data_IF_578626282010
#
_entry.id   IF_578626282010
#
_cell.length_a   1.000
_cell.length_b   1.000
_cell.length_c   1.000
_cell.angle_alpha   90.00
_cell.angle_beta   90.00
_cell.angle_gamma   90.00
#
_symmetry.space_group_name_H-M   'P 1'
#
loop_
_entity.id
_entity.type
_entity.pdbx_description
1 polymer ?
#
# COMPACT_ATOMS: atom_id res chain seq x y z
N UNK A 1 19.00 17.83 2.18
CA UNK A 1 17.63 17.54 2.26
C UNK A 1 16.98 17.73 3.18
N UNK A 2 15.03 17.73 2.68
CA UNK A 2 14.55 17.97 4.08
C UNK A 2 14.67 16.98 5.02
N UNK A 3 14.69 17.56 6.34
CA UNK A 3 14.93 15.82 7.47
C UNK A 3 13.65 16.15 8.32
N UNK A 4 13.27 14.71 9.16
CA UNK A 4 12.43 14.63 9.32
C UNK A 4 12.45 14.13 10.69
N UNK A 5 11.05 14.47 11.71
CA UNK A 5 11.47 14.09 13.16
C UNK A 5 10.84 12.52 13.25
N UNK A 6 11.21 11.70 13.87
CA UNK A 6 10.72 10.41 14.16
C UNK A 6 8.86 10.35 13.94
N UNK A 7 8.03 11.29 14.61
CA UNK A 7 6.97 11.24 14.28
C UNK A 7 6.20 11.63 13.15
N UNK A 8 7.07 12.02 12.62
CA UNK A 8 6.98 12.89 11.36
C UNK A 8 7.13 11.44 10.42
N UNK A 9 8.07 10.89 10.56
CA UNK A 9 8.83 10.25 9.40
C UNK A 9 7.14 8.69 9.95
N UNK A 10 7.15 8.22 11.26
CA UNK A 10 6.02 7.58 11.61
C UNK A 10 4.67 7.88 10.73
N UNK A 11 4.27 8.57 10.45
CA UNK A 11 3.06 9.04 10.13
C UNK A 11 3.41 9.48 8.38
N UNK A 12 4.14 9.54 7.77
CA UNK A 12 4.94 8.68 6.11
C UNK A 12 5.00 7.86 6.19
N UNK A 13 5.33 6.87 6.95
CA UNK A 13 5.22 5.12 7.04
C UNK A 13 4.28 4.64 7.34
N UNK A 14 3.31 5.50 7.76
CA UNK A 14 1.95 4.40 8.06
C UNK A 14 1.98 3.73 9.13
N UNK A 15 2.80 4.05 9.87
CA UNK A 15 3.26 3.07 11.32
C UNK A 15 3.84 3.82 12.78
N UNK A 16 3.72 3.36 14.11
CA UNK A 16 3.88 3.88 14.91
C UNK A 16 5.24 4.87 15.36
N UNK A 17 5.50 5.83 16.03
CA UNK A 17 7.22 6.10 16.27
C UNK A 17 7.64 4.99 17.53
N UNK A 18 6.99 4.78 17.73
CA UNK A 18 7.95 3.60 18.69
C UNK A 18 8.36 2.43 17.29
N UNK A 19 7.83 1.64 16.63
CA UNK A 19 8.16 0.98 15.47
C UNK A 19 9.11 1.49 14.73
N UNK A 20 9.34 3.46 14.34
CA UNK A 20 10.08 3.79 14.11
C UNK A 20 11.20 4.11 14.57
N UNK A 21 11.52 4.38 16.21
CA UNK A 21 12.31 4.15 17.01
C UNK A 21 13.07 2.88 16.77
N UNK A 22 12.18 1.95 17.00
CA UNK A 22 12.98 0.12 17.05
C UNK A 22 13.56 0.17 15.68
N UNK A 23 13.21 0.89 14.38
CA UNK A 23 14.32 0.63 13.33
C UNK A 23 14.89 1.29 12.93
N UNK A 24 15.22 2.90 13.99
CA UNK A 24 16.59 3.50 13.75
C UNK A 24 17.64 2.65 15.21
N UNK A 25 17.22 2.51 16.14
CA UNK A 25 18.26 1.73 17.20
C UNK A 25 18.84 -0.21 16.20
N UNK A 26 17.72 -0.69 15.61
CA UNK A 26 18.23 -1.81 14.81
C UNK A 26 18.79 -1.61 13.76
N UNK A 27 19.57 0.09 13.61
CA UNK A 27 20.41 0.63 12.28
C UNK A 27 19.79 0.26 11.02
N UNK A 28 18.13 -0.15 10.97
CA UNK A 28 17.93 -0.43 9.84
C UNK A 28 17.08 1.12 9.23
N UNK A 29 16.71 2.05 9.72
CA UNK A 29 16.23 3.68 9.28
C UNK A 29 17.96 4.40 9.61
N UNK A 30 18.85 4.76 8.86
CA UNK A 30 19.76 6.10 9.42
C UNK A 30 19.23 7.11 9.96
N UNK A 31 19.50 7.58 11.43
CA UNK A 31 19.61 8.82 11.73
C UNK A 31 20.40 9.84 11.77
N UNK A 32 20.63 10.75 12.08
CA UNK A 32 21.36 12.12 11.78
C UNK A 32 21.10 12.85 13.39
N UNK A 33 21.96 13.51 14.25
CA UNK A 33 21.81 14.38 15.57
C UNK A 33 21.42 15.67 14.64
N UNK A 34 20.79 15.80 15.02
CA UNK A 34 20.36 17.51 15.05
C UNK A 34 21.52 18.51 15.95
N UNK A 35 21.46 19.95 15.80
CA UNK A 35 21.87 20.59 17.12
C UNK A 35 20.76 20.75 17.82
N UNK A 36 21.04 20.04 19.32
CA UNK A 36 19.20 20.23 20.24
C UNK A 36 19.47 19.04 20.67
N UNK A 37 20.10 17.65 20.13
CA UNK A 37 19.75 16.39 20.48
C UNK A 37 18.38 16.32 20.37
N UNK A 38 17.82 16.22 19.23
CA UNK A 38 16.71 15.74 18.63
C UNK A 38 17.19 14.92 17.33
N UNK A 39 17.05 13.44 17.54
CA UNK A 39 17.10 12.44 16.41
C UNK A 39 16.06 12.69 15.21
N UNK A 40 16.64 12.96 14.13
CA UNK A 40 16.00 13.27 12.63
C UNK A 40 16.61 11.88 11.27
N UNK A 41 15.77 12.30 10.65
CA UNK A 41 15.96 11.21 9.38
C UNK A 41 16.26 12.09 7.84
N UNK A 42 17.39 11.55 7.64
CA UNK A 42 17.65 12.27 6.10
C UNK A 42 16.41 12.00 5.22
N UNK A 43 15.60 12.95 4.44
CA UNK A 43 14.81 12.54 3.67
C UNK A 43 15.14 11.70 2.34
N UNK A 44 16.35 11.02 2.16
CA UNK A 44 16.77 10.80 1.22
C UNK A 44 16.53 8.74 1.69
N UNK A 45 16.96 9.08 2.59
CA UNK A 45 17.45 7.72 3.79
C UNK A 45 15.67 7.47 4.10
N UNK A 46 14.82 8.28 4.50
CA UNK A 46 13.04 7.53 4.85
C UNK A 46 12.77 7.49 3.44
N UNK A 47 13.10 8.14 2.50
CA UNK A 47 12.45 7.50 0.71
C UNK A 47 13.01 6.21 0.40
N UNK A 48 14.24 6.21 0.49
CA UNK A 48 14.76 4.67 0.12
C UNK A 48 14.33 3.43 1.03
N UNK A 49 14.33 3.97 2.48
CA UNK A 49 13.64 2.48 3.33
C UNK A 49 12.16 2.76 2.83
N UNK A 50 11.29 3.36 3.09
CA UNK A 50 9.82 3.47 2.79
C UNK A 50 9.40 2.60 0.82
N UNK A 51 10.51 2.73 0.29
CA UNK A 51 10.60 2.04 -0.72
C UNK A 51 10.91 0.31 -0.75
N UNK A 52 12.08 0.67 0.36
CA UNK A 52 12.14 -0.81 0.72
C UNK A 52 10.97 -1.75 1.94
N UNK A 53 10.57 -0.97 2.63
CA UNK A 53 9.10 -1.60 3.27
C UNK A 53 7.98 -1.66 2.51
N UNK A 54 8.02 -1.17 1.02
CA UNK A 54 6.62 -1.47 0.41
C UNK A 54 7.25 -2.45 -0.42
N UNK A 55 8.64 -2.56 -0.40
CA UNK A 55 8.56 -3.41 -1.30
C UNK A 55 8.69 -4.90 -0.66
N UNK A 56 8.52 -5.16 0.34
CA UNK A 56 8.74 -6.09 1.88
C UNK A 56 8.19 -6.14 3.06
N UNK A 57 7.01 -7.23 3.30
CA UNK A 57 6.16 -7.57 4.36
C UNK A 57 5.80 -6.71 4.86
N UNK A 58 4.52 -6.05 4.59
CA UNK A 58 3.35 -5.93 5.62
C UNK A 58 2.79 -7.01 6.35
N UNK A 59 2.60 -6.60 7.54
CA UNK A 59 2.38 -8.02 8.84
C UNK A 59 1.26 -9.11 7.93
N UNK A 60 1.43 -10.02 8.71
CA UNK A 60 0.35 -10.79 8.53
C UNK A 60 -0.35 -10.65 9.16
N UNK A 61 -1.67 -10.27 8.06
CA UNK A 61 -2.97 -10.17 8.52
C UNK A 61 -4.30 -10.20 7.66
N UNK A 62 -4.54 -10.67 7.13
CA UNK A 62 -5.58 -11.29 6.28
C UNK A 62 -5.33 -12.34 4.79
N UNK A 63 -6.12 -13.43 5.05
CA UNK A 63 -6.30 -13.88 3.68
C UNK A 63 -4.66 -14.65 3.44
N UNK A 64 -3.89 -15.81 3.48
CA UNK A 64 -2.67 -16.69 2.86
C UNK A 64 -1.96 -16.13 2.28
N UNK A 65 -0.52 -16.78 2.30
CA UNK A 65 0.43 -16.21 2.42
C UNK A 65 0.68 -16.18 0.69
N UNK A 66 0.64 -15.14 -0.02
CA UNK A 66 1.32 -15.16 -1.21
C UNK A 66 2.58 -15.35 -1.91
N UNK A 67 3.06 -16.51 -1.45
CA UNK A 67 4.84 -16.78 -1.44
C UNK A 67 5.51 -15.94 -2.41
N UNK A 68 4.72 -15.37 -3.65
CA UNK A 68 5.80 -14.74 -4.45
C UNK A 68 4.22 -14.14 -5.34
N UNK A 69 4.45 -12.55 -5.33
CA UNK A 69 3.45 -11.82 -6.24
C UNK A 69 4.25 -10.89 -7.21
N UNK A 70 3.84 -10.58 -8.40
CA UNK A 70 4.11 -9.92 -9.39
C UNK A 70 3.98 -8.43 -9.61
N UNK A 71 2.33 -8.56 -9.48
CA UNK A 71 1.52 -7.16 -9.33
C UNK A 71 1.88 -6.38 -8.36
N UNK A 72 2.40 -5.01 -8.54
CA UNK A 72 3.35 -4.33 -7.82
C UNK A 72 2.29 -3.23 -7.10
N UNK A 73 0.70 -2.82 -7.75
CA UNK A 73 0.17 -2.00 -7.14
C UNK A 73 -1.14 -2.69 -6.86
N UNK A 74 -1.42 -2.65 -5.34
CA UNK A 74 -1.95 -3.04 -4.33
C UNK A 74 -3.05 -2.20 -3.38
N UNK A 75 -4.79 -2.50 -3.77
CA UNK A 75 -5.50 -1.04 -3.12
C UNK A 75 -6.22 -2.45 -2.21
N UNK A 76 -5.87 -1.74 -1.12
CA UNK A 76 -6.89 -2.77 0.22
C UNK A 76 -8.08 -2.04 0.45
N UNK A 77 -8.65 -2.59 0.58
CA UNK A 77 -10.08 -2.19 0.67
C UNK A 77 -11.40 -3.06 0.59
N UNK A 78 -12.59 -2.42 0.97
CA UNK A 78 -14.27 -3.27 1.37
C UNK A 78 -14.32 -3.08 0.14
N UNK A 79 -15.03 -4.44 -0.05
CA UNK A 79 -16.04 -4.80 -1.31
C UNK A 79 -17.48 -3.81 -1.20
N UNK A 80 -17.43 -3.22 -2.14
CA UNK A 80 -18.93 -2.35 -2.35
C UNK A 80 -19.86 -2.87 -2.78
N UNK A 81 -20.03 -3.70 -4.13
CA UNK A 81 -20.48 -3.93 -4.98
C UNK A 81 -19.90 -5.75 -5.36
N UNK A 82 -20.93 -6.91 -5.85
CA UNK A 82 -20.36 -7.59 -6.52
C UNK A 82 -21.80 -7.80 -7.63
N UNK A 83 -21.31 -7.84 -8.70
CA UNK A 83 -22.23 -8.37 -9.89
C UNK A 83 -21.99 -9.48 -10.53
N UNK A 84 -23.05 -10.70 -10.61
CA UNK A 84 -22.44 -11.96 -11.17
C UNK A 84 -23.65 -12.05 -12.24
N UNK A 85 -22.99 -12.64 -13.93
CA UNK A 85 -23.61 -13.00 -14.80
C UNK A 85 -23.14 -13.47 -15.69
N UNK A 86 -24.09 -14.94 -15.85
CA UNK A 86 -23.36 -16.04 -16.50
C UNK A 86 -21.89 -16.68 -16.18
N UNK A 87 -20.88 -16.37 -16.66
CA UNK A 87 -19.61 -17.02 -16.60
C UNK A 87 -18.45 -15.61 -15.47
N UNK A 88 -18.90 -14.56 -15.57
CA UNK A 88 -18.58 -13.40 -15.39
C UNK A 88 -19.46 -12.80 -13.89
N UNK A 89 -17.97 -11.57 -13.55
CA UNK A 89 -18.47 -11.66 -12.33
C UNK A 89 -17.95 -9.89 -12.19
N UNK A 90 -18.24 -8.65 -11.67
CA UNK A 90 -18.19 -7.30 -11.66
C UNK A 90 -18.12 -7.09 -10.45
N UNK A 91 -16.65 -6.75 -9.91
CA UNK A 91 -16.45 -6.36 -8.07
C UNK A 91 -15.90 -5.12 -7.98
N UNK A 92 -16.56 -4.14 -7.18
CA UNK A 92 -15.88 -2.93 -7.16
C UNK A 92 -15.48 -2.62 -5.30
N UNK A 93 -14.72 -2.50 -5.34
CA UNK A 93 -13.81 -2.15 -4.30
C UNK A 93 -13.32 -0.86 -3.72
N UNK A 94 -14.58 -0.22 -2.45
CA UNK A 94 -13.55 1.08 -1.85
C UNK A 94 -12.22 0.89 -1.42
N UNK A 95 -11.09 1.73 -1.98
CA UNK A 95 -9.78 1.66 -1.41
C UNK A 95 -9.15 2.89 -1.13
N UNK A 96 -9.12 3.30 0.09
CA UNK A 96 -9.48 5.36 0.37
C UNK A 96 -10.40 5.77 -0.13
N UNK A 97 -9.70 7.11 -1.08
CA UNK A 97 -9.82 7.96 -1.95
C UNK A 97 -10.71 6.92 -3.70
N UNK A 98 -9.84 5.84 -3.69
CA UNK A 98 -9.85 5.38 -5.19
C UNK A 98 -10.99 4.26 -4.66
N UNK A 99 -12.45 4.25 -6.21
CA UNK A 99 -13.37 3.17 -6.78
C UNK A 99 -11.82 2.23 -7.36
N UNK A 100 -11.73 0.33 -7.54
CA UNK A 100 -11.01 0.05 -8.05
C UNK A 100 -12.55 -0.94 -8.43
N UNK A 101 -13.02 -1.28 -9.68
CA UNK A 101 -13.73 -1.88 -10.68
C UNK A 101 -12.92 -3.35 -10.99
N UNK A 102 -12.90 -4.65 -10.91
CA UNK A 102 -12.51 -5.78 -11.46
C UNK A 102 -13.51 -6.38 -11.81
N UNK A 103 -12.94 -7.15 -13.28
CA UNK A 103 -13.93 -7.68 -14.10
C UNK A 103 -13.06 -9.28 -14.08
N UNK A 104 -14.04 -10.62 -13.30
CA UNK A 104 -13.27 -11.93 -13.51
C UNK A 104 -14.13 -12.64 -13.36
N UNK A 105 -13.39 -14.23 -13.50
CA UNK A 105 -14.58 -15.17 -13.46
C UNK A 105 -15.93 -15.10 -12.35
N UNK A 106 -16.94 -15.45 -12.71
CA UNK A 106 -18.02 -15.91 -11.57
C UNK A 106 -17.73 -16.65 -10.71
N UNK A 107 -16.95 -17.74 -10.75
CA UNK A 107 -16.22 -18.61 -10.18
C UNK A 107 -14.84 -18.78 -8.84
N UNK A 108 -14.54 -17.53 -9.77
CA UNK A 108 -13.03 -17.25 -8.68
C UNK A 108 -14.25 -15.95 -7.82
N UNK A 109 -15.00 -15.44 -8.06
CA UNK A 109 -15.85 -14.45 -6.98
C UNK A 109 -16.02 -15.05 -6.40
N UNK A 110 -17.05 -16.31 -6.23
CA UNK A 110 -17.91 -17.02 -5.47
C UNK A 110 -17.03 -18.24 -4.51
N UNK A 111 -15.60 -18.82 -4.84
CA UNK A 111 -14.44 -19.66 -4.25
C UNK A 111 -13.81 -18.28 -3.29
N UNK A 112 -13.30 -16.80 -3.69
CA UNK A 112 -13.05 -15.96 -2.88
C UNK A 112 -14.07 -15.50 -1.69
N UNK A 113 -15.20 -15.79 -1.55
CA UNK A 113 -16.32 -15.01 -1.07
C UNK A 113 -16.52 -13.85 -0.70
N UNK A 114 -16.50 -13.37 -2.21
CA UNK A 114 -16.41 -11.70 -2.34
C UNK A 114 -18.30 -11.42 -2.23
N UNK A 115 -18.34 -10.73 -1.11
CA UNK A 115 -19.56 -9.92 -0.91
C UNK A 115 -19.31 -8.74 -0.30
N UNK A 116 -20.53 -7.43 -0.24
CA UNK A 116 -20.23 -6.17 0.08
C UNK A 116 -20.04 -6.37 1.50
N UNK A 117 -18.87 -5.78 2.04
CA UNK A 117 -18.84 -5.93 3.14
C UNK A 117 -17.25 -6.63 3.39
N UNK A 118 -17.02 -7.09 2.49
CA UNK A 118 -15.57 -8.21 2.58
C UNK A 118 -14.49 -7.04 2.28
N UNK A 119 -13.50 -7.50 3.38
CA UNK A 119 -12.48 -7.02 3.24
C UNK A 119 -11.75 -8.00 2.22
N UNK A 120 -10.77 -7.01 0.60
CA UNK A 120 -9.95 -7.72 -0.19
C UNK A 120 -9.28 -6.32 -0.55
N UNK A 121 -8.08 -6.78 -1.32
CA UNK A 121 -6.91 -6.56 -1.84
C UNK A 121 -7.08 -6.77 -3.29
N UNK A 122 -7.39 -5.55 -3.97
CA UNK A 122 -7.25 -5.52 -5.71
C UNK A 122 -5.63 -5.23 -5.97
N UNK A 123 -5.13 -6.94 -6.76
CA UNK A 123 -4.15 -6.78 -7.21
C UNK A 123 -3.98 -5.87 -8.98
N UNK A 124 -2.85 -5.47 -9.22
CA UNK A 124 -3.07 -4.60 -10.61
C UNK A 124 -1.79 -5.08 -11.10
N UNK A 125 -1.42 -5.23 -11.88
CA UNK A 125 0.05 -5.78 -12.98
C UNK A 125 0.51 -4.48 -13.30
N UNK A 126 1.90 -3.92 -13.11
CA UNK A 126 2.59 -3.00 -13.58
C UNK A 126 2.51 -2.61 -15.05
N UNK A 127 2.23 -3.34 -15.55
CA UNK A 127 2.32 -3.63 -17.24
C UNK A 127 0.98 -3.17 -17.60
N UNK A 128 -0.28 -2.88 -17.21
CA UNK A 128 -1.45 -2.67 -17.27
C UNK A 128 -1.65 -1.40 -16.61
N UNK A 129 -0.73 -0.38 -16.53
CA UNK A 129 -1.28 1.15 -16.69
C UNK A 129 -0.54 2.07 -17.86
N UNK A 130 -1.81 2.97 -17.59
CA UNK A 130 -1.39 4.22 -18.40
C UNK A 130 -0.88 5.11 -17.77
N UNK A 131 -0.13 5.85 -18.76
CA UNK A 131 -0.17 7.42 -18.03
C UNK A 131 -0.29 8.63 -18.47
N UNK A 132 -1.41 9.44 -18.31
CA UNK A 132 -1.89 10.87 -18.68
C UNK A 132 -0.80 12.11 -18.45
N UNK A 133 -1.01 13.20 -18.73
CA UNK A 133 -0.63 14.13 -18.46
C UNK A 133 -1.69 15.20 -18.79
N UNK A 134 -2.18 16.10 -17.85
CA UNK A 134 -3.01 16.86 -18.00
C UNK A 134 -2.77 18.40 -19.01
N UNK A 135 -3.69 18.55 -19.46
CA UNK A 135 -3.51 19.78 -20.40
C UNK A 135 -3.84 20.92 -19.81
N UNK A 136 -2.65 22.00 -19.76
CA UNK A 136 -2.44 22.99 -19.03
C UNK A 136 -3.24 23.69 -19.79
N UNK A 137 -3.91 24.45 -19.30
CA UNK A 137 -4.87 25.78 -19.78
C UNK A 137 -3.91 26.70 -20.57
N UNK A 138 -3.84 27.29 -21.47
CA UNK A 138 -2.49 28.57 -21.94
C UNK A 138 -3.18 29.89 -21.50
#
# INVERSE_FOLDING_TARGET
MPTYRISEAAVLLGVSDDTVRRWADAGRLPTIKEPGSRLAIDGADLASFASEIAAGDLPAGLGAPIVAESARNRFTGIVTRVLRDGVMAQVEIQAGPHRVVSLMSRESADELGLEPGVLAVAAVKSTNVVVEVPRHPE
#
